data_IF_692312547137
#
_entry.id   IF_692312547137
#
_cell.length_a   1.000
_cell.length_b   1.000
_cell.length_c   1.000
_cell.angle_alpha   90.00
_cell.angle_beta   90.00
_cell.angle_gamma   90.00
#
_symmetry.space_group_name_H-M   'P 1'
#
loop_
_entity.id
_entity.type
_entity.pdbx_description
1 polymer ?
#
# COMPACT_ATOMS: atom_id res chain seq x y z
N UNK A 1 -12.30 48.10 5.16
CA UNK A 1 -10.64 47.19 3.94
C UNK A 1 -11.42 46.88 2.55
N UNK A 2 -10.88 47.38 1.86
CA UNK A 2 -11.04 47.32 0.52
C UNK A 2 -10.53 46.08 -0.04
N UNK A 3 -11.41 45.28 -1.41
CA UNK A 3 -11.45 44.25 -1.90
C UNK A 3 -10.47 43.59 -1.87
N UNK A 4 -9.46 44.20 -2.34
CA UNK A 4 -7.69 43.88 -2.57
C UNK A 4 -7.06 43.89 -1.45
N UNK A 5 -7.50 44.28 -0.35
CA UNK A 5 -6.86 43.78 1.03
C UNK A 5 -7.44 42.68 1.62
N UNK A 6 -8.49 42.17 1.22
CA UNK A 6 -9.28 40.42 1.49
C UNK A 6 -8.68 39.78 0.83
N UNK A 7 -8.43 40.29 -0.68
CA UNK A 7 -7.72 39.01 -1.26
C UNK A 7 -6.34 39.15 -1.23
N UNK A 8 -6.16 39.88 -1.16
CA UNK A 8 -4.23 39.59 -0.59
C UNK A 8 -4.34 39.21 0.95
N UNK A 9 -4.89 39.11 1.81
CA UNK A 9 -4.80 38.63 2.79
C UNK A 9 -5.42 36.91 3.04
N UNK A 10 -5.92 36.83 2.08
CA UNK A 10 -6.71 35.31 1.87
C UNK A 10 -5.80 34.50 1.11
N UNK A 11 -4.82 35.41 -0.09
CA UNK A 11 -3.93 34.50 -0.39
C UNK A 11 -2.30 34.46 0.07
N UNK A 12 -2.75 35.44 1.50
CA UNK A 12 -1.62 35.31 2.59
C UNK A 12 -1.78 34.11 3.80
N UNK A 13 -3.20 34.00 3.79
CA UNK A 13 -3.61 32.65 4.67
C UNK A 13 -3.33 31.17 4.16
N UNK A 14 -3.79 31.49 2.43
CA UNK A 14 -3.88 30.51 1.71
C UNK A 14 -2.05 29.68 1.93
N UNK A 15 -1.57 31.12 1.58
CA UNK A 15 0.32 30.47 1.76
C UNK A 15 0.54 29.93 3.18
N UNK A 16 -0.11 30.18 4.14
CA UNK A 16 0.64 30.13 5.38
C UNK A 16 0.01 28.86 6.14
N UNK A 17 -0.93 28.39 5.22
CA UNK A 17 -1.10 26.74 5.31
C UNK A 17 -0.55 25.71 5.05
N UNK A 18 -0.19 26.11 3.85
CA UNK A 18 1.17 25.23 3.15
C UNK A 18 2.35 25.07 3.40
N UNK A 19 3.07 25.33 4.24
CA UNK A 19 4.15 25.42 5.11
C UNK A 19 4.89 23.69 5.49
N UNK A 20 3.41 23.15 5.65
CA UNK A 20 4.23 21.49 5.86
C UNK A 20 4.16 21.09 4.91
N UNK A 21 2.96 21.17 3.82
CA UNK A 21 3.08 20.68 2.52
C UNK A 21 3.79 20.36 1.66
N UNK A 22 4.39 21.75 1.71
CA UNK A 22 5.71 22.27 0.85
C UNK A 22 6.91 20.97 1.34
N UNK A 23 6.87 20.55 2.25
CA UNK A 23 8.21 19.82 3.22
C UNK A 23 7.44 18.25 2.24
N UNK A 24 8.12 17.56 0.98
CA UNK A 24 7.34 16.53 1.09
C UNK A 24 7.68 15.27 1.76
N UNK A 25 9.06 15.25 2.36
CA UNK A 25 9.43 14.14 3.40
C UNK A 25 9.21 14.02 4.83
N UNK A 26 8.44 15.63 5.22
CA UNK A 26 8.39 15.49 6.75
C UNK A 26 6.24 15.64 6.80
N UNK A 27 5.61 16.09 5.46
CA UNK A 27 4.46 15.13 5.32
C UNK A 27 3.98 14.03 4.77
N UNK A 28 5.35 13.26 4.02
CA UNK A 28 4.60 11.82 4.12
C UNK A 28 4.92 10.88 5.69
N UNK A 29 6.04 11.88 6.12
CA UNK A 29 5.90 11.10 7.66
C UNK A 29 4.97 11.32 8.04
N UNK A 30 4.34 13.01 8.63
CA UNK A 30 3.27 13.16 9.03
C UNK A 30 1.95 12.02 8.31
N UNK A 31 1.67 12.15 7.33
CA UNK A 31 0.77 11.06 6.69
C UNK A 31 0.66 9.66 7.12
N UNK A 32 2.17 9.22 7.37
CA UNK A 32 2.27 7.93 8.16
C UNK A 32 2.47 7.77 9.31
N UNK A 33 2.80 8.37 10.29
CA UNK A 33 2.28 8.98 11.21
C UNK A 33 0.52 8.96 11.75
N UNK A 34 -0.13 9.54 10.87
CA UNK A 34 -0.97 9.89 10.97
C UNK A 34 -2.36 8.53 10.75
N UNK A 35 -1.83 7.41 9.76
CA UNK A 35 -2.37 6.17 9.54
C UNK A 35 -2.01 4.97 10.60
N UNK A 36 -0.89 5.18 11.09
CA UNK A 36 0.14 4.63 12.33
C UNK A 36 -1.15 5.17 13.65
N UNK A 37 -1.44 5.99 13.92
CA UNK A 37 -2.25 6.48 15.12
C UNK A 37 -3.47 6.47 15.08
N UNK A 38 -4.32 6.32 13.41
CA UNK A 38 -5.52 5.85 13.51
C UNK A 38 -5.71 4.13 13.91
N UNK A 39 -5.29 3.67 13.57
CA UNK A 39 -4.98 2.23 13.28
C UNK A 39 -4.88 1.91 14.91
N UNK A 40 -3.70 2.34 15.37
CA UNK A 40 -3.34 2.11 16.67
C UNK A 40 -4.61 2.34 17.84
N UNK A 41 -5.83 4.00 17.58
CA UNK A 41 -6.59 4.08 18.52
C UNK A 41 -7.89 2.89 18.47
N UNK A 42 -8.09 2.14 16.98
CA UNK A 42 -9.47 0.82 16.64
C UNK A 42 -8.76 0.15 17.49
N UNK A 43 -7.10 -0.49 17.74
CA UNK A 43 -6.65 -1.69 18.48
C UNK A 43 -6.82 -1.32 19.74
N UNK A 44 -6.50 0.09 20.36
CA UNK A 44 -6.42 -0.10 21.69
C UNK A 44 -7.83 0.32 22.46
N UNK A 45 -8.96 0.27 21.39
CA UNK A 45 -10.17 0.92 21.72
C UNK A 45 -11.03 -0.67 21.84
N UNK A 46 -11.01 -1.52 21.13
CA UNK A 46 -11.24 -3.02 20.57
C UNK A 46 -12.05 -3.57 21.83
N UNK A 47 -10.75 -3.91 22.76
CA UNK A 47 -10.89 -4.73 23.93
C UNK A 47 -11.57 -4.16 25.18
N UNK A 48 -11.08 -2.87 25.55
CA UNK A 48 -12.14 -2.27 26.43
C UNK A 48 -13.42 -1.45 26.25
N UNK A 49 -13.88 -1.32 24.82
CA UNK A 49 -15.02 -0.76 24.38
C UNK A 49 -16.15 -1.87 23.85
N UNK A 50 -15.57 -3.25 23.23
CA UNK A 50 -16.27 -3.90 22.29
C UNK A 50 -16.02 -5.89 23.08
N UNK A 51 -14.96 -5.51 23.93
CA UNK A 51 -14.79 -7.10 24.70
C UNK A 51 -14.62 -8.01 23.47
N UNK A 52 -13.79 -7.84 22.72
CA UNK A 52 -13.07 -8.20 21.32
C UNK A 52 -11.68 -8.77 21.49
N UNK A 53 -11.26 -10.18 21.33
CA UNK A 53 -9.89 -10.64 21.12
C UNK A 53 -9.76 -10.79 19.28
N UNK A 54 -8.43 -10.67 19.21
CA UNK A 54 -8.41 -11.07 18.02
C UNK A 54 -8.17 -12.39 17.09
N UNK A 55 -8.37 -13.42 18.27
CA UNK A 55 -8.65 -14.44 18.06
C UNK A 55 -9.56 -15.27 17.72
N UNK A 56 -10.18 -14.34 18.17
CA UNK A 56 -12.00 -14.57 18.07
C UNK A 56 -12.88 -14.31 16.67
N UNK A 57 -13.74 -14.82 16.04
CA UNK A 57 -15.09 -14.33 15.07
C UNK A 57 -14.92 -13.14 15.31
N UNK A 58 -15.92 -12.91 15.95
CA UNK A 58 -15.50 -10.87 16.11
C UNK A 58 -14.44 -10.25 16.36
N UNK A 59 -13.34 -10.71 16.67
CA UNK A 59 -12.23 -9.91 16.19
C UNK A 59 -11.72 -10.06 14.91
N UNK A 60 -11.89 -11.03 14.24
CA UNK A 60 -11.28 -11.25 12.47
C UNK A 60 -12.53 -10.33 11.85
N UNK A 61 -14.11 -10.27 12.21
CA UNK A 61 -15.02 -9.27 12.10
C UNK A 61 -14.71 -7.51 11.88
N UNK A 62 -13.86 -7.72 13.38
CA UNK A 62 -13.84 -6.02 13.34
C UNK A 62 -12.62 -5.63 12.92
N UNK A 63 -11.74 -6.74 12.87
CA UNK A 63 -10.20 -5.81 11.94
C UNK A 63 -10.83 -5.93 10.57
N UNK A 64 -11.55 -6.28 9.88
CA UNK A 64 -12.15 -6.26 8.58
C UNK A 64 -12.74 -4.54 8.87
N UNK A 65 -13.85 -4.55 9.35
CA UNK A 65 -14.32 -3.71 9.39
C UNK A 65 -13.66 -2.09 9.77
N UNK A 66 -12.90 -1.89 10.72
CA UNK A 66 -12.24 -0.87 10.50
C UNK A 66 -11.48 -0.99 9.78
N UNK A 67 -10.91 -1.43 8.80
CA UNK A 67 -9.79 -1.41 8.10
C UNK A 67 -10.58 -1.00 6.41
N UNK A 68 -11.70 -1.21 6.38
CA UNK A 68 -12.51 -0.46 5.73
C UNK A 68 -12.73 1.52 6.04
N UNK A 69 -12.76 1.46 7.11
CA UNK A 69 -13.59 2.57 7.87
C UNK A 69 -11.85 3.51 8.45
N UNK A 70 -10.65 2.80 8.54
CA UNK A 70 -9.75 3.93 8.15
C UNK A 70 -9.40 4.32 6.75
N UNK A 71 -9.74 3.06 5.59
CA UNK A 71 -9.69 3.56 4.10
C UNK A 71 -10.55 4.91 4.07
N UNK A 72 -11.50 4.64 4.65
CA UNK A 72 -12.81 5.78 3.99
C UNK A 72 -12.26 7.36 5.09
N UNK A 73 -11.64 6.86 6.19
CA UNK A 73 -11.31 8.50 7.11
C UNK A 73 -10.18 8.96 6.78
N UNK A 74 -9.01 8.30 6.52
CA UNK A 74 -7.95 8.59 5.36
C UNK A 74 -8.21 9.01 3.78
N UNK A 75 -8.90 8.65 3.16
CA UNK A 75 -9.34 9.04 2.16
C UNK A 75 -9.86 10.54 2.30
N UNK A 76 -11.07 10.96 3.57
CA UNK A 76 -11.81 11.99 3.30
C UNK A 76 -10.55 12.97 3.97
N UNK A 77 -9.98 12.92 5.06
CA UNK A 77 -9.32 13.78 5.60
C UNK A 77 -8.03 14.24 4.48
N UNK A 78 -7.24 13.34 3.58
CA UNK A 78 -6.24 13.27 2.49
C UNK A 78 -6.66 14.16 1.72
N UNK A 79 -7.85 13.77 1.10
CA UNK A 79 -8.50 14.54 0.20
C UNK A 79 -9.19 15.99 0.27
N UNK A 80 -9.77 15.75 1.39
CA UNK A 80 -10.73 17.12 1.63
C UNK A 80 -10.13 17.76 2.77
N UNK A 81 -9.71 17.69 3.84
CA UNK A 81 -8.98 18.41 4.83
C UNK A 81 -7.51 18.68 4.55
N UNK A 82 -6.59 17.70 4.63
CA UNK A 82 -5.08 18.13 3.82
C UNK A 82 -4.81 18.52 2.74
N UNK A 83 -5.26 18.12 1.74
CA UNK A 83 -4.95 18.84 0.59
C UNK A 83 -6.06 20.18 -0.37
N UNK A 84 -7.30 19.89 0.53
CA UNK A 84 -8.76 20.98 0.60
C UNK A 84 -9.16 21.11 -0.86
N UNK A 85 -9.32 20.17 -1.56
CA UNK A 85 -9.62 19.51 -2.80
C UNK A 85 -8.61 19.52 -4.06
N UNK A 86 -7.62 19.63 -3.71
CA UNK A 86 -6.29 20.08 -4.49
C UNK A 86 -6.01 18.85 -5.32
N UNK A 87 -6.68 17.76 -4.52
CA UNK A 87 -6.35 16.48 -5.15
C UNK A 87 -7.48 15.33 -5.54
N UNK A 88 -7.91 14.57 -6.55
CA UNK A 88 -9.18 13.71 -6.46
C UNK A 88 -8.96 12.47 -6.02
N UNK A 89 -7.94 12.17 -5.44
CA UNK A 89 -8.10 10.68 -4.67
C UNK A 89 -7.29 9.81 -5.31
N UNK A 90 -7.46 8.31 -4.50
CA UNK A 90 -6.96 7.57 -4.95
C UNK A 90 -7.47 6.27 -5.35
N UNK A 91 -8.40 6.54 -4.67
CA UNK A 91 -9.95 5.23 -5.33
C UNK A 91 -10.34 5.15 -7.28
N UNK A 92 -10.22 6.72 -7.53
CA UNK A 92 -10.46 6.64 -8.75
C UNK A 92 -9.52 6.37 -9.63
N UNK A 93 -9.77 5.87 -10.73
CA UNK A 93 -8.70 5.84 -11.81
C UNK A 93 -9.17 4.46 -12.80
N UNK A 94 -8.36 3.96 -13.63
CA UNK A 94 -8.84 2.92 -14.54
C UNK A 94 -8.68 1.59 -14.32
N UNK A 95 -9.67 1.37 -13.31
CA UNK A 95 -9.60 0.21 -12.60
C UNK A 95 -9.36 -1.17 -12.90
N UNK A 96 -10.41 -1.58 -13.99
CA UNK A 96 -9.96 -2.26 -15.56
C UNK A 96 -9.03 -2.46 -16.02
N UNK A 97 -7.92 -1.44 -16.19
CA UNK A 97 -6.79 -1.67 -16.93
C UNK A 97 -5.62 -1.63 -15.50
N UNK A 98 -6.07 -1.52 -14.47
CA UNK A 98 -4.87 -1.89 -13.40
C UNK A 98 -5.36 -3.26 -13.18
N UNK A 99 -6.33 -3.87 -12.96
CA UNK A 99 -7.22 -5.30 -12.64
C UNK A 99 -5.87 -5.98 -13.71
N UNK A 100 -6.14 -5.77 -15.28
CA UNK A 100 -5.34 -6.45 -16.12
C UNK A 100 -4.38 -6.89 -16.30
N UNK A 101 -3.35 -5.56 -15.37
CA UNK A 101 -1.76 -5.89 -15.18
C UNK A 101 -1.30 -6.81 -14.00
N UNK A 102 -2.65 -7.01 -13.23
CA UNK A 102 -2.14 -7.99 -12.01
C UNK A 102 -2.12 -9.56 -12.86
N UNK A 103 -3.21 -9.51 -14.15
CA UNK A 103 -3.02 -11.07 -14.51
C UNK A 103 -1.78 -12.16 -14.51
N UNK A 104 -0.40 -11.82 -14.94
CA UNK A 104 0.84 -12.59 -14.81
C UNK A 104 0.94 -12.65 -13.58
N UNK A 105 0.98 -11.98 -12.58
CA UNK A 105 1.08 -12.08 -11.08
C UNK A 105 0.44 -13.29 -10.36
N UNK A 106 -1.12 -13.21 -10.94
CA UNK A 106 -2.15 -14.24 -10.32
C UNK A 106 -2.03 -14.95 -10.83
N UNK A 107 -1.15 -15.48 -12.32
CA UNK A 107 -0.92 -16.77 -12.91
C UNK A 107 -0.04 -17.27 -11.99
N UNK A 108 1.28 -16.51 -11.44
CA UNK A 108 2.28 -17.28 -11.06
C UNK A 108 1.47 -17.90 -9.79
N UNK A 109 1.35 -16.73 -8.72
CA UNK A 109 0.89 -17.13 -7.51
C UNK A 109 -0.18 -18.36 -7.51
N UNK A 110 -0.86 -18.67 -8.20
CA UNK A 110 -1.85 -20.12 -8.60
C UNK A 110 -1.07 -21.55 -9.20
N UNK A 111 -0.02 -20.70 -9.66
CA UNK A 111 1.30 -22.15 -10.35
C UNK A 111 1.76 -22.26 -8.56
N UNK A 112 2.39 -21.42 -7.89
CA UNK A 112 2.88 -21.71 -7.05
C UNK A 112 1.68 -22.29 -6.19
N UNK A 113 0.72 -22.04 -5.53
CA UNK A 113 -0.32 -22.59 -4.70
C UNK A 113 -0.46 -24.08 -5.29
N UNK A 114 -1.22 -24.02 -6.25
CA UNK A 114 -0.81 -25.49 -7.01
C UNK A 114 0.27 -26.12 -6.73
N UNK A 115 1.17 -25.76 -6.92
CA UNK A 115 2.50 -27.00 -6.65
C UNK A 115 3.16 -27.20 -5.43
N UNK A 116 2.81 -26.05 -4.62
CA UNK A 116 2.53 -26.43 -3.03
C UNK A 116 1.79 -27.64 -2.33
N UNK A 117 0.26 -27.19 -3.01
CA UNK A 117 -0.20 -28.41 -3.03
C UNK A 117 -0.43 -29.92 -3.13
N UNK A 118 0.27 -30.10 -4.40
CA UNK A 118 0.56 -31.14 -4.64
C UNK A 118 1.50 -31.64 -4.16
N UNK A 119 2.67 -31.11 -3.66
CA UNK A 119 3.77 -31.32 -2.81
C UNK A 119 2.86 -31.81 -1.34
N UNK A 120 1.83 -31.48 -1.03
CA UNK A 120 1.40 -31.83 0.63
C UNK A 120 1.86 -30.90 1.30
N UNK A 121 2.23 -29.60 1.27
CA UNK A 121 3.05 -29.13 2.04
C UNK A 121 1.87 -28.27 2.97
N UNK A 122 1.95 -27.68 3.98
CA UNK A 122 0.69 -27.25 5.32
C UNK A 122 0.15 -27.68 5.44
N UNK A 123 -0.49 -27.17 6.93
CA UNK A 123 -2.15 -27.30 7.29
C UNK A 123 -2.43 -25.92 6.81
N UNK A 124 -3.77 -26.07 7.15
CA UNK A 124 -4.65 -25.27 6.50
C UNK A 124 -4.85 -24.32 7.84
N UNK A 125 -4.77 -22.84 7.52
CA UNK A 125 -5.13 -22.09 8.84
C UNK A 125 -6.19 -21.66 8.53
N UNK A 126 -6.92 -21.22 9.70
CA UNK A 126 -8.55 -20.94 9.50
C UNK A 126 -9.06 -19.79 8.79
N UNK A 127 -9.70 -20.14 7.65
CA UNK A 127 -10.14 -19.33 6.08
C UNK A 127 -10.70 -17.93 6.67
N UNK A 128 -11.44 -17.60 8.28
CA UNK A 128 -11.41 -15.91 8.44
C UNK A 128 -10.54 -15.62 8.64
N UNK A 129 -9.39 -15.92 9.71
CA UNK A 129 -8.05 -15.22 9.41
C UNK A 129 -7.21 -15.27 8.45
N UNK A 130 -7.78 -15.87 7.62
CA UNK A 130 -6.58 -16.01 6.34
C UNK A 130 -7.32 -14.72 5.68
N UNK A 131 -8.97 -14.67 5.38
CA UNK A 131 -9.47 -13.49 4.92
C UNK A 131 -9.35 -12.40 5.46
N UNK A 132 -9.40 -12.01 6.58
CA UNK A 132 -9.41 -10.96 7.68
C UNK A 132 -8.31 -10.49 7.72
N UNK A 133 -6.74 -11.12 7.86
CA UNK A 133 -5.43 -10.61 7.90
C UNK A 133 -4.92 -10.03 6.42
N UNK A 134 -5.52 -10.42 5.37
CA UNK A 134 -5.03 -10.35 3.77
C UNK A 134 -6.05 -9.03 3.55
N UNK A 135 -7.38 -9.24 3.75
CA UNK A 135 -8.15 -7.94 3.90
C UNK A 135 -7.50 -6.36 4.88
N UNK A 136 -7.37 -6.40 5.59
CA UNK A 136 -6.66 -5.85 6.79
C UNK A 136 -5.14 -5.31 6.26
N UNK A 137 -3.70 -6.63 5.70
CA UNK A 137 -2.87 -6.04 5.07
C UNK A 137 -3.08 -5.25 3.52
N UNK A 138 -3.86 -5.52 2.63
CA UNK A 138 -4.57 -4.93 1.31
C UNK A 138 -4.84 -3.45 1.40
N UNK A 139 -5.40 -3.36 2.97
CA UNK A 139 -6.23 -2.36 2.90
C UNK A 139 -4.90 -1.07 3.38
N UNK A 140 -4.75 -1.15 4.84
CA UNK A 140 -4.08 -0.55 5.21
C UNK A 140 -2.63 -0.02 4.42
N UNK A 141 -2.04 -1.04 4.36
CA UNK A 141 -0.49 -0.79 3.60
C UNK A 141 -0.73 -0.53 2.00
N UNK A 142 -2.10 -0.73 1.26
CA UNK A 142 -2.09 0.16 0.27
C UNK A 142 -2.28 1.49 0.30
N UNK A 143 -3.41 2.10 1.36
CA UNK A 143 -3.43 3.17 1.75
C UNK A 143 -1.75 4.00 2.08
N UNK A 144 -1.17 3.16 2.74
CA UNK A 144 -0.14 3.86 3.45
C UNK A 144 1.02 4.25 2.42
N UNK A 145 1.82 3.31 1.66
CA UNK A 145 2.63 3.45 0.58
C UNK A 145 2.36 3.76 -0.44
N UNK A 146 0.99 3.54 -0.94
CA UNK A 146 0.71 4.14 -2.12
C UNK A 146 -0.24 5.32 -2.49
N UNK A 147 -1.13 5.08 -1.90
CA UNK A 147 -2.42 6.33 -1.23
C UNK A 147 -1.49 7.82 -0.70
N UNK A 148 -1.18 7.74 0.35
CA UNK A 148 -0.40 8.81 0.91
C UNK A 148 1.08 9.04 0.48
N UNK A 149 2.07 7.92 0.65
CA UNK A 149 3.24 8.15 0.32
C UNK A 149 3.60 8.62 -1.39
N UNK A 150 3.45 7.34 -1.71
CA UNK A 150 3.36 7.37 -3.25
C UNK A 150 2.68 8.77 -3.72
N UNK A 151 1.69 8.76 -3.65
CA UNK A 151 0.98 9.96 -4.27
C UNK A 151 1.37 11.39 -3.69
N UNK A 152 1.99 11.65 -2.52
CA UNK A 152 2.44 13.02 -1.89
C UNK A 152 4.17 13.20 -2.61
N UNK A 153 4.75 11.93 -2.66
CA UNK A 153 5.69 11.98 -3.25
C UNK A 153 5.48 12.65 -5.19
N UNK A 154 4.81 12.13 -5.67
CA UNK A 154 4.22 12.02 -7.13
C UNK A 154 4.05 13.79 -7.23
N UNK A 155 3.51 14.56 -6.27
CA UNK A 155 3.27 15.56 -6.72
C UNK A 155 4.19 16.45 -6.86
N UNK A 156 5.36 16.43 -5.79
CA UNK A 156 6.78 17.36 -6.10
C UNK A 156 7.30 16.87 -7.24
N UNK A 157 7.38 15.93 -8.14
CA UNK A 157 7.98 15.35 -9.10
C UNK A 157 7.80 15.83 -10.55
N UNK A 158 8.90 16.38 -11.33
CA UNK A 158 8.70 16.84 -12.51
C UNK A 158 9.22 16.05 -13.44
N UNK A 159 9.80 15.17 -13.01
CA UNK A 159 11.50 14.48 -14.10
C UNK A 159 10.98 13.00 -13.91
N UNK A 160 11.07 12.32 -15.03
CA UNK A 160 11.34 10.75 -14.62
C UNK A 160 12.21 10.06 -14.14
N UNK A 161 13.74 10.87 -13.34
CA UNK A 161 13.98 10.55 -12.64
C UNK A 161 13.27 10.61 -11.12
N UNK A 162 13.06 11.49 -10.94
CA UNK A 162 12.21 12.07 -9.49
C UNK A 162 10.96 10.94 -9.56
N UNK A 163 10.27 10.77 -10.82
CA UNK A 163 9.08 9.67 -10.14
C UNK A 163 10.04 8.40 -10.02
N UNK A 164 11.04 7.73 -10.87
CA UNK A 164 11.47 6.57 -9.85
C UNK A 164 12.36 6.72 -8.67
N UNK A 165 12.75 7.85 -8.96
CA UNK A 165 12.92 7.83 -6.67
C UNK A 165 11.57 8.11 -5.76
N UNK A 166 10.63 8.51 -6.22
CA UNK A 166 9.24 8.51 -5.49
C UNK A 166 9.15 6.65 -5.42
N UNK A 167 8.94 5.76 -6.39
CA UNK A 167 9.09 4.73 -6.48
C UNK A 167 9.91 3.73 -5.77
N UNK A 168 11.25 4.39 -5.98
CA UNK A 168 12.14 3.23 -5.01
C UNK A 168 11.87 3.83 -3.48
N UNK A 169 11.62 4.75 -3.11
CA UNK A 169 11.48 5.14 -1.60
C UNK A 169 10.27 4.37 -0.89
N UNK A 170 9.16 4.87 -1.60
CA UNK A 170 7.81 3.95 -1.30
C UNK A 170 8.20 2.74 -1.01
N UNK A 171 8.69 1.70 -2.17
CA UNK A 171 8.64 0.24 -2.14
C UNK A 171 10.07 -0.38 -1.30
N UNK A 172 10.84 0.73 -1.18
CA UNK A 172 11.73 0.13 -0.07
C UNK A 172 11.50 0.75 1.68
N UNK A 173 10.92 1.43 1.83
CA UNK A 173 10.08 1.90 2.77
C UNK A 173 8.80 0.75 3.19
N UNK A 174 8.65 0.51 2.41
CA UNK A 174 7.06 -0.75 2.29
C UNK A 174 8.00 -2.03 2.76
N UNK A 175 8.99 -2.51 2.31
CA UNK A 175 9.73 -3.65 2.22
C UNK A 175 10.19 -3.60 3.38
N UNK A 176 11.04 -2.64 3.96
CA UNK A 176 11.50 -2.34 5.30
C UNK A 176 10.53 -2.51 6.47
N UNK A 177 9.10 -2.13 6.26
CA UNK A 177 8.40 -2.16 7.22
C UNK A 177 7.92 -3.58 8.29
N UNK A 178 8.39 -5.00 6.82
CA UNK A 178 8.17 -5.95 7.25
C UNK A 178 8.93 -6.60 8.45
N UNK A 179 10.44 -6.03 8.67
CA UNK A 179 11.13 -6.23 10.00
C UNK A 179 10.95 -5.56 11.01
N UNK A 180 8.97 -5.08 11.43
CA UNK A 180 8.34 -5.26 12.60
C UNK A 180 7.63 -6.79 12.69
N UNK A 181 7.91 -7.64 11.86
CA UNK A 181 7.65 -9.01 11.95
C UNK A 181 8.64 -9.78 13.05
N UNK A 182 9.92 -9.17 13.11
CA UNK A 182 10.65 -9.75 14.28
C UNK A 182 10.75 -9.87 15.90
N UNK A 183 9.76 -8.06 16.10
CA UNK A 183 9.16 -8.48 17.54
C UNK A 183 8.50 -9.21 17.34
N UNK A 184 7.45 -9.34 16.61
CA UNK A 184 6.61 -10.78 16.65
C UNK A 184 6.90 -12.35 16.38
N UNK A 185 8.24 -12.13 16.90
CA UNK A 185 8.83 -13.46 16.75
C UNK A 185 8.94 -14.10 15.91
N UNK A 186 8.95 -13.42 14.35
CA UNK A 186 9.00 -14.18 12.88
C UNK A 186 10.59 -14.81 12.89
N UNK A 187 10.78 -15.56 12.06
CA UNK A 187 12.27 -16.11 11.46
C UNK A 187 12.97 -14.98 10.79
N UNK A 188 13.97 -14.87 11.72
CA UNK A 188 15.22 -14.18 10.77
C UNK A 188 14.99 -14.16 9.30
N UNK A 189 15.49 -15.21 9.00
CA UNK A 189 15.57 -15.63 7.12
C UNK A 189 14.00 -15.47 6.62
N UNK A 190 13.57 -16.07 6.98
CA UNK A 190 11.82 -15.66 6.65
C UNK A 190 11.33 -14.29 6.71
N UNK A 191 11.84 -13.02 7.48
CA UNK A 191 11.33 -11.80 7.63
C UNK A 191 12.53 -11.11 6.32
N UNK A 192 14.05 -11.57 6.43
CA UNK A 192 14.31 -11.04 5.03
C UNK A 192 13.78 -11.20 3.36
N UNK A 193 13.69 -12.54 3.46
CA UNK A 193 13.14 -13.17 2.48
C UNK A 193 11.87 -12.05 2.24
N UNK A 194 11.17 -11.83 2.76
CA UNK A 194 9.86 -11.00 2.95
C UNK A 194 10.37 -9.23 2.04
N UNK A 195 11.22 -9.02 3.05
CA UNK A 195 11.55 -7.96 2.90
C UNK A 195 12.05 -7.97 1.34
N UNK A 196 12.57 -8.68 0.72
CA UNK A 196 13.12 -8.64 -0.62
C UNK A 196 11.92 -8.44 -1.55
N UNK A 197 10.84 -10.16 -1.00
CA UNK A 197 9.79 -9.96 -1.66
C UNK A 197 8.16 -8.59 -2.24
N UNK A 198 8.38 -8.48 -0.51
CA UNK A 198 7.70 -6.69 -0.20
C UNK A 198 8.07 -6.01 -1.21
N UNK A 199 9.26 -5.51 -1.31
CA UNK A 199 10.07 -4.67 -2.17
C UNK A 199 9.80 -4.75 -3.30
N UNK A 200 10.07 -6.08 -4.22
CA UNK A 200 9.97 -6.06 -5.59
C UNK A 200 8.12 -5.96 -5.75
N UNK A 201 7.27 -6.35 -4.57
CA UNK A 201 5.95 -6.22 -4.94
C UNK A 201 5.35 -4.60 -5.02
N UNK A 202 6.17 -4.08 -3.92
CA UNK A 202 6.07 -2.68 -3.70
C UNK A 202 6.36 -1.89 -5.07
N UNK A 203 7.44 -2.31 -5.63
CA UNK A 203 7.80 -1.57 -7.17
C UNK A 203 6.61 -2.10 -8.55
N UNK A 204 6.29 -2.76 -8.29
CA UNK A 204 5.08 -3.41 -9.22
C UNK A 204 3.49 -2.22 -8.98
N UNK A 205 3.05 -2.69 -7.57
CA UNK A 205 1.91 -2.32 -7.11
C UNK A 205 2.20 -0.27 -7.52
N UNK A 206 3.72 0.05 -7.14
CA UNK A 206 3.56 1.63 -7.83
C UNK A 206 3.34 1.63 -8.94
N UNK A 207 4.23 0.63 -9.88
CA UNK A 207 3.87 0.78 -11.26
C UNK A 207 2.64 0.75 -11.52
N UNK A 208 1.78 0.00 -11.03
CA UNK A 208 0.73 -0.32 -11.36
C UNK A 208 -0.35 0.81 -11.22
N UNK A 209 -0.17 1.10 -9.80
CA UNK A 209 -0.73 2.53 -9.38
C UNK A 209 -1.03 3.56 -10.67
N UNK A 210 0.43 4.00 -10.43
CA UNK A 210 1.21 4.95 -11.49
C UNK A 210 0.21 5.20 -12.68
N UNK A 211 0.02 3.84 -13.03
CA UNK A 211 -0.05 4.05 -14.72
C UNK A 211 -2.05 4.12 -14.79
N UNK A 212 -2.53 3.69 -13.68
CA UNK A 212 -4.04 2.93 -13.47
C UNK A 212 -4.48 4.46 -12.74
N UNK A 213 -3.79 5.28 -11.87
CA UNK A 213 -4.59 6.01 -11.20
C UNK A 213 -5.14 5.55 -10.19
N UNK A 214 -5.66 4.23 -9.78
CA UNK A 214 -6.38 3.56 -8.84
C UNK A 214 -5.32 2.76 -7.89
N UNK A 215 -5.53 3.14 -6.49
CA UNK A 215 -5.67 1.79 -5.22
C UNK A 215 -6.08 0.35 -5.79
N UNK A 216 -6.93 0.82 -6.33
CA UNK A 216 -8.08 -0.79 -5.82
C UNK A 216 -7.79 -1.42 -7.00
N UNK A 217 -6.95 -1.79 -7.59
CA UNK A 217 -5.96 -2.82 -8.59
C UNK A 217 -5.14 -3.39 -7.48
N UNK A 218 -4.43 -2.37 -6.57
CA UNK A 218 -3.49 -2.90 -5.83
C UNK A 218 -3.69 -3.96 -4.85
N UNK A 219 -4.98 -2.89 -3.85
CA UNK A 219 -5.21 -3.64 -3.11
C UNK A 219 -6.36 -4.93 -3.23
N UNK A 220 -6.74 -5.36 -3.76
CA UNK A 220 -7.29 -6.55 -4.69
C UNK A 220 -6.08 -7.29 -4.75
N UNK A 221 -4.99 -7.38 -5.79
CA UNK A 221 -3.91 -8.09 -5.75
C UNK A 221 -2.99 -8.30 -4.75
N UNK A 222 -3.35 -7.76 -4.00
CA UNK A 222 -2.39 -7.65 -2.11
C UNK A 222 -3.09 -8.68 -1.50
N UNK A 223 -4.37 -8.76 -1.38
CA UNK A 223 -5.40 -9.27 -0.86
C UNK A 223 -5.44 -10.68 -1.29
N UNK A 224 -5.12 -10.96 -2.27
CA UNK A 224 -5.15 -12.18 -3.48
C UNK A 224 -3.63 -12.72 -2.73
N UNK A 225 -2.64 -12.24 -3.12
CA UNK A 225 -1.80 -12.78 -2.51
C UNK A 225 -1.28 -13.35 -1.73
N UNK A 226 -2.24 -12.67 -0.61
CA UNK A 226 -2.01 -12.56 0.99
C UNK A 226 -2.95 -13.85 1.43
N UNK A 227 -3.52 -14.28 0.17
CA UNK A 227 -4.62 -15.47 0.63
C UNK A 227 -4.35 -16.24 0.53
N UNK A 228 -2.97 -16.46 -0.37
CA UNK A 228 -2.62 -17.72 -1.34
C UNK A 228 -1.59 -18.05 -0.40
N UNK A 229 -0.91 -16.48 0.37
CA UNK A 229 0.88 -17.01 1.33
C UNK A 229 0.27 -17.56 2.36
N UNK A 230 -1.09 -16.96 3.46
CA UNK A 230 -1.23 -16.94 4.44
C UNK A 230 -1.85 -18.50 4.48
N UNK A 231 -2.06 -19.15 3.78
CA UNK A 231 -3.61 -20.38 3.69
C UNK A 231 -2.37 -21.43 4.16
N UNK A 232 -1.17 -21.64 3.64
CA UNK A 232 -0.69 -22.75 4.28
C UNK A 232 0.90 -21.89 5.26
N UNK A 233 1.04 -20.59 5.60
CA UNK A 233 2.31 -20.17 6.01
C UNK A 233 2.04 -20.84 7.25
N UNK A 234 3.59 -21.88 7.96
CA UNK A 234 3.46 -21.70 9.69
C UNK A 234 3.15 -19.82 10.28
N UNK A 235 2.63 -19.95 11.04
CA UNK A 235 2.41 -18.59 11.73
C UNK A 235 2.04 -18.60 13.32
N UNK A 236 2.36 -18.07 13.78
CA UNK A 236 2.50 -18.40 15.54
C UNK A 236 0.94 -17.32 16.20
N UNK A 237 0.84 -17.29 17.21
CA UNK A 237 -0.06 -16.77 18.06
C UNK A 237 -0.33 -15.21 17.43
N UNK A 238 0.81 -14.32 17.20
CA UNK A 238 0.76 -12.99 16.89
C UNK A 238 1.06 -12.88 15.45
N UNK A 239 0.67 -13.94 14.53
CA UNK A 239 0.86 -14.04 13.27
C UNK A 239 1.75 -13.73 12.20
N UNK A 240 3.32 -13.92 13.12
CA UNK A 240 4.56 -13.81 12.30
C UNK A 240 5.04 -15.01 12.05
N UNK A 241 5.49 -15.55 11.38
CA UNK A 241 6.16 -16.67 10.17
C UNK A 241 7.11 -17.19 10.95
N UNK A 242 6.98 -18.44 11.52
CA UNK A 242 8.16 -19.33 12.14
C UNK A 242 8.79 -20.15 11.65
N UNK A 243 8.25 -20.70 10.59
CA UNK A 243 9.56 -21.47 9.62
C UNK A 243 10.56 -20.78 9.07
N UNK A 244 11.37 -21.55 8.77
CA UNK A 244 12.52 -20.74 7.83
C UNK A 244 12.08 -20.87 6.58
N UNK A 245 13.12 -20.20 5.69
CA UNK A 245 12.98 -20.39 4.60
C UNK A 245 13.68 -21.73 3.97
N UNK A 246 12.91 -22.87 2.82
CA UNK A 246 13.68 -23.87 2.22
C UNK A 246 13.95 -23.04 1.23
N UNK A 247 14.76 -24.17 0.47
CA UNK A 247 15.25 -24.47 -0.98
C UNK A 247 13.86 -23.82 -2.10
N UNK A 248 13.06 -24.62 -2.04
CA UNK A 248 12.10 -24.67 -2.98
C UNK A 248 11.20 -23.08 -2.57
N UNK A 249 11.03 -22.95 -1.18
CA UNK A 249 10.64 -21.21 -1.52
C UNK A 249 11.14 -20.33 -1.74
N UNK A 250 12.48 -19.81 -1.68
CA UNK A 250 13.59 -19.65 -2.53
C UNK A 250 13.49 -19.44 -3.70
N UNK A 251 13.46 -20.43 -4.27
CA UNK A 251 13.31 -20.68 -5.96
C UNK A 251 12.24 -19.83 -5.96
N UNK A 252 10.76 -20.71 -5.65
CA UNK A 252 9.35 -19.85 -6.00
C UNK A 252 9.43 -18.17 -5.77
N UNK A 253 10.06 -17.67 -4.57
CA UNK A 253 9.86 -16.08 -4.55
C UNK A 253 10.64 -15.74 -5.20
N UNK A 254 11.84 -16.53 -5.72
CA UNK A 254 13.30 -16.01 -6.95
C UNK A 254 11.99 -15.96 -8.22
N UNK A 255 11.14 -16.81 -8.71
CA UNK A 255 10.57 -16.34 -9.72
C UNK A 255 9.54 -15.36 -9.88
N UNK A 256 8.76 -15.44 -8.52
CA UNK A 256 7.75 -14.30 -8.39
C UNK A 256 8.01 -12.89 -8.39
N UNK A 257 9.65 -12.75 -7.82
CA UNK A 257 10.46 -11.76 -7.58
C UNK A 257 10.85 -11.07 -9.40
N UNK A 258 11.07 -11.92 -10.25
CA UNK A 258 11.79 -11.47 -11.31
C UNK A 258 10.39 -11.05 -12.34
N UNK A 259 9.46 -12.28 -12.01
CA UNK A 259 8.41 -11.39 -13.03
C UNK A 259 7.88 -10.13 -12.46
N UNK A 260 7.74 -9.72 -11.19
CA UNK A 260 7.29 -8.50 -10.58
C UNK A 260 8.24 -7.17 -11.42
N UNK A 261 9.48 -7.47 -11.04
CA UNK A 261 10.68 -6.95 -11.77
C UNK A 261 10.51 -6.29 -12.69
N UNK A 262 10.65 -7.53 -13.66
CA UNK A 262 10.17 -7.61 -15.35
C UNK A 262 8.69 -6.66 -15.89
N UNK A 263 7.94 -6.67 -14.82
CA UNK A 263 6.66 -5.89 -14.83
C UNK A 263 6.53 -4.97 -14.69
N UNK A 264 7.07 -4.18 -13.39
CA UNK A 264 7.76 -3.03 -13.16
C UNK A 264 8.31 -2.26 -13.65
N UNK A 265 9.75 -2.75 -14.99
CA UNK A 265 10.36 -2.24 -15.67
C UNK A 265 9.89 -1.93 -16.86
N UNK A 266 8.74 -2.85 -17.52
CA UNK A 266 7.71 -2.74 -18.76
C UNK A 266 6.87 -1.47 -18.34
N UNK A 267 6.33 -1.22 -17.16
CA UNK A 267 5.17 -0.48 -16.83
C UNK A 267 6.18 0.84 -16.45
N UNK A 268 6.91 0.81 -16.46
CA UNK A 268 7.59 2.45 -16.07
C UNK A 268 8.85 2.94 -17.00
N UNK A 269 8.78 2.36 -18.41
CA UNK A 269 9.66 2.66 -19.15
C UNK A 269 9.81 3.83 -19.68
N UNK A 270 10.85 4.76 -20.00
CA UNK A 270 10.81 6.27 -20.19
C UNK A 270 9.75 6.62 -20.92
N UNK A 271 9.47 6.17 -21.92
CA UNK A 271 8.48 6.30 -23.34
C UNK A 271 7.59 6.58 -22.68
N UNK A 272 6.81 5.88 -21.29
CA UNK A 272 5.50 6.23 -20.84
C UNK A 272 5.37 7.22 -19.95
N UNK A 273 6.48 7.68 -19.52
CA UNK A 273 6.62 8.90 -18.39
C UNK A 273 5.40 9.80 -18.84
N UNK A 274 5.50 10.35 -19.61
CA UNK A 274 4.56 11.62 -20.18
C UNK A 274 3.32 11.27 -20.18
N UNK A 275 2.83 9.95 -20.39
CA UNK A 275 1.57 9.69 -19.77
C UNK A 275 1.03 9.45 -18.53
N UNK A 276 2.06 8.90 -17.86
CA UNK A 276 2.05 9.16 -16.39
C UNK A 276 2.03 10.06 -15.54
N UNK A 277 2.50 11.20 -15.95
CA UNK A 277 2.76 12.35 -15.68
C UNK A 277 1.43 13.06 -15.99
N UNK A 278 1.05 13.22 -17.19
CA UNK A 278 -0.24 13.78 -17.58
C UNK A 278 -1.32 13.40 -16.38
N UNK A 279 -1.29 11.69 -15.83
CA UNK A 279 -2.71 11.40 -15.27
C UNK A 279 -2.31 11.83 -13.93
N UNK A 280 -1.46 12.18 -13.25
CA UNK A 280 -0.83 12.62 -11.92
C UNK A 280 -0.97 14.01 -11.96
N UNK A 281 -0.58 15.33 -12.82
CA UNK A 281 -0.84 16.31 -12.83
C UNK A 281 -2.78 16.84 -13.23
N UNK A 282 -3.13 15.68 -13.73
CA UNK A 282 -5.28 15.73 -13.63
C UNK A 282 -5.24 15.68 -12.07
N UNK A 283 -5.00 14.36 -11.59
CA UNK A 283 -5.18 13.93 -9.84
C UNK A 283 -5.15 15.49 -9.10
N UNK A 284 -3.78 16.08 -9.32
CA UNK A 284 -3.17 17.27 -8.64
C UNK A 284 -3.90 18.63 -9.08
N UNK A 285 -4.55 18.35 -10.30
CA UNK A 285 -4.76 19.70 -11.00
C UNK A 285 -3.98 20.72 -11.24
N UNK A 286 -2.57 20.06 -11.48
CA UNK A 286 -1.55 21.18 -11.65
C UNK A 286 -1.54 21.70 -13.18
N UNK A 287 -1.46 22.77 -12.83
CA UNK A 287 -1.68 23.11 -14.48
C UNK A 287 -2.87 23.49 -15.62
N UNK A 288 -4.25 23.54 -14.35
CA UNK A 288 -5.75 23.64 -14.77
C UNK A 288 -6.08 25.04 -14.80
N UNK A 289 -5.28 26.18 -14.05
CA UNK A 289 -5.62 27.36 -13.90
C UNK A 289 -5.05 28.46 -14.84
N UNK A 290 -5.21 27.99 -16.28
CA UNK A 290 -4.50 29.09 -17.14
C UNK A 290 -5.70 28.79 -18.40
#
# INVERSE_FOLDING_TARGET
MNTQEKTVQENIETKKTHKIMDRPILSTILLYLFVTLVTAVFQLVKIPIWGVTDAGTGGQIFNIAYSFLTLAITEMIFTKVWFKGEFEGTLKGDIGHGLRLMIPIVVVDLLIFAYDRFMGKGSLNSILYVLAASIVAGIIEEITFRSLMLSNLMRITSTYKGMMCAVTVSSLVFGAAHFSNLIGGANVGATISQFIGATCMGFFFAAVYLTCGSIVPCMVMHFAHDVIALMFLGINESGATIEGTTPESIIQEIILNIVLVVMTVILLKPDRYEKIRRTWNEKWHIGQDM
#
